data_IF_275205846110
#
_entry.id   IF_275205846110
#
_cell.length_a   1.000
_cell.length_b   1.000
_cell.length_c   1.000
_cell.angle_alpha   90.00
_cell.angle_beta   90.00
_cell.angle_gamma   90.00
#
_symmetry.space_group_name_H-M   'P 1'
#
loop_
_entity.id
_entity.type
_entity.pdbx_description
1 polymer ?
#
# COMPACT_ATOMS: atom_id res chain seq x y z
N UNK A 1 1.19 -2.02 -3.24
CA UNK A 1 0.55 -2.84 -2.63
C UNK A 1 0.79 -3.35 -1.25
N UNK A 2 -0.04 -3.69 -0.33
CA UNK A 2 0.56 -3.16 0.94
C UNK A 2 1.10 -4.99 1.75
N UNK A 3 1.97 -5.03 2.62
CA UNK A 3 3.31 -5.65 3.04
C UNK A 3 2.39 -6.71 3.77
N UNK A 4 1.23 -6.47 4.33
CA UNK A 4 0.06 -7.17 5.18
C UNK A 4 -0.59 -8.14 4.11
N UNK A 5 -0.20 -7.97 3.00
CA UNK A 5 -0.91 -9.24 1.97
C UNK A 5 -0.13 -10.56 1.74
N UNK A 6 -0.63 -11.61 1.85
CA UNK A 6 0.02 -12.88 1.36
C UNK A 6 -0.27 -13.20 -0.40
N UNK A 7 -0.57 -12.17 -0.74
CA UNK A 7 -0.75 -12.18 -2.18
C UNK A 7 0.61 -11.80 -2.64
N UNK A 8 1.23 -12.77 -3.94
CA UNK A 8 2.42 -12.69 -4.30
C UNK A 8 2.02 -11.79 -5.93
N UNK A 9 2.79 -10.57 -6.03
CA UNK A 9 1.88 -10.20 -7.37
C UNK A 9 2.83 -10.76 -8.53
N UNK A 10 3.73 -11.26 -9.01
CA UNK A 10 4.47 -12.05 -9.75
C UNK A 10 3.44 -13.46 -10.22
N UNK A 11 2.46 -14.00 -8.99
CA UNK A 11 1.74 -15.10 -9.61
C UNK A 11 0.68 -14.46 -9.60
N UNK A 12 -0.05 -13.18 -9.13
CA UNK A 12 -1.51 -13.12 -9.71
C UNK A 12 -1.18 -12.16 -11.38
N UNK A 13 -0.29 -11.69 -11.87
CA UNK A 13 0.31 -11.42 -13.00
C UNK A 13 0.49 -12.11 -14.24
N UNK A 14 0.85 -13.12 -13.63
CA UNK A 14 1.46 -14.70 -13.89
C UNK A 14 2.81 -13.88 -14.38
N UNK A 15 4.09 -13.37 -14.35
CA UNK A 15 4.91 -12.98 -14.30
C UNK A 15 6.23 -13.75 -13.57
N UNK A 16 7.35 -12.99 -14.55
CA UNK A 16 8.71 -14.24 -13.93
C UNK A 16 9.37 -13.02 -12.79
N UNK A 17 10.46 -13.51 -12.29
CA UNK A 17 11.33 -12.64 -11.29
C UNK A 17 11.74 -12.07 -12.34
N UNK A 18 11.94 -10.68 -11.78
CA UNK A 18 12.45 -8.89 -12.60
C UNK A 18 11.65 -8.52 -13.47
N UNK A 19 10.51 -9.86 -13.84
CA UNK A 19 9.14 -8.46 -14.71
C UNK A 19 8.69 -7.35 -13.97
N UNK A 20 8.21 -7.56 -13.07
CA UNK A 20 7.54 -6.47 -11.94
C UNK A 20 8.72 -5.41 -10.92
N UNK A 21 8.20 -4.31 -10.77
CA UNK A 21 8.97 -3.30 -10.20
C UNK A 21 8.02 -2.97 -8.68
N UNK A 22 8.32 -4.13 -7.96
CA UNK A 22 7.31 -3.99 -6.73
C UNK A 22 7.49 -2.97 -5.41
N UNK A 23 6.39 -2.23 -5.18
CA UNK A 23 6.26 -1.46 -3.79
C UNK A 23 5.51 -2.15 -2.71
N UNK A 24 5.93 -2.38 -1.93
CA UNK A 24 5.25 -2.78 -0.26
C UNK A 24 5.41 -2.12 0.66
N UNK A 25 4.35 -1.30 1.46
CA UNK A 25 4.15 -0.79 2.70
C UNK A 25 2.74 -1.51 2.90
N UNK A 26 3.13 -0.60 4.17
CA UNK A 26 1.98 -1.40 4.99
C UNK A 26 0.77 -0.51 5.07
N UNK A 27 0.02 -0.68 5.13
CA UNK A 27 -1.41 0.08 4.26
C UNK A 27 -1.64 0.43 2.82
N UNK A 28 -0.80 0.04 2.14
CA UNK A 28 -0.14 1.18 0.80
C UNK A 28 0.16 2.16 1.11
N UNK A 29 0.60 2.21 1.87
CA UNK A 29 0.89 4.08 2.47
C UNK A 29 2.02 4.42 1.48
N UNK A 30 2.20 5.81 0.87
CA UNK A 30 3.39 6.12 -0.13
C UNK A 30 4.02 7.78 0.95
N UNK A 31 5.24 7.30 1.05
CA UNK A 31 6.12 8.73 1.14
C UNK A 31 6.99 8.46 -0.07
N UNK A 32 7.43 9.60 0.32
CA UNK A 32 9.07 10.50 -0.59
C UNK A 32 9.65 9.30 -1.03
N UNK A 33 9.88 7.96 -0.30
CA UNK A 33 10.96 7.15 -0.82
C UNK A 33 10.31 6.19 -1.75
N UNK A 34 9.34 5.96 -1.77
CA UNK A 34 8.49 5.18 -2.63
C UNK A 34 7.69 5.83 -3.51
N UNK A 35 7.59 7.43 -3.78
CA UNK A 35 7.67 7.55 -5.36
C UNK A 35 8.84 7.75 -5.71
N UNK A 36 9.98 8.38 -4.75
CA UNK A 36 11.31 8.13 -5.57
C UNK A 36 11.76 6.77 -6.18
N UNK A 37 11.13 6.04 -5.80
CA UNK A 37 11.02 4.59 -5.90
C UNK A 37 10.22 4.08 -7.34
N UNK A 38 9.35 4.98 -7.37
CA UNK A 38 8.27 4.72 -8.51
C UNK A 38 9.04 5.64 -9.65
N UNK A 39 9.57 6.79 -9.67
CA UNK A 39 10.25 7.44 -10.29
C UNK A 39 11.34 7.15 -11.36
N UNK A 40 12.07 6.09 -10.56
CA UNK A 40 13.07 5.29 -10.66
C UNK A 40 13.04 4.10 -11.73
N UNK A 41 11.81 3.42 -11.35
CA UNK A 41 11.21 1.94 -12.42
C UNK A 41 10.80 2.43 -13.61
N UNK A 42 10.06 4.35 -13.47
CA UNK A 42 9.71 5.07 -15.03
C UNK A 42 10.81 5.60 -15.36
N UNK A 43 11.76 6.04 -14.50
CA UNK A 43 12.91 6.96 -15.41
C UNK A 43 13.86 5.85 -16.05
N UNK A 44 14.29 5.07 -15.56
CA UNK A 44 15.52 4.05 -15.56
C UNK A 44 15.49 2.71 -15.72
N UNK A 45 14.23 2.34 -15.52
CA UNK A 45 13.71 0.72 -15.51
C UNK A 45 13.14 0.33 -16.77
N UNK A 46 12.06 1.66 -17.55
CA UNK A 46 11.58 1.99 -17.91
C UNK A 46 10.05 1.22 -17.98
N UNK A 47 9.21 1.25 -16.67
CA UNK A 47 8.29 1.11 -16.85
C UNK A 47 7.30 2.21 -17.45
N UNK A 48 6.33 1.40 -18.02
CA UNK A 48 5.40 2.20 -18.57
C UNK A 48 3.78 2.07 -18.33
N UNK A 49 3.65 1.27 -16.82
CA UNK A 49 2.35 0.76 -16.42
C UNK A 49 2.53 0.82 -15.03
N UNK A 50 1.59 1.48 -14.11
CA UNK A 50 1.55 1.55 -12.38
C UNK A 50 0.04 0.62 -12.67
N UNK A 51 0.47 -0.23 -11.40
CA UNK A 51 -0.59 -0.94 -10.86
C UNK A 51 -0.68 -0.35 -8.95
N UNK A 52 -2.07 -0.52 -8.30
CA UNK A 52 -2.16 -0.13 -7.23
C UNK A 52 -3.02 -1.40 -7.01
N UNK A 53 -2.30 -2.31 -6.22
CA UNK A 53 -3.07 -3.45 -5.85
C UNK A 53 -3.67 -3.51 -4.31
N UNK A 54 -5.04 -3.17 -4.30
CA UNK A 54 -5.72 -3.81 -2.73
C UNK A 54 -5.77 -4.77 -2.67
N UNK A 55 -6.42 -5.19 -1.52
CA UNK A 55 -6.67 -6.59 -0.78
C UNK A 55 -7.51 -6.97 0.42
N UNK A 56 -8.49 -7.77 0.51
CA UNK A 56 -9.00 -7.63 1.79
C UNK A 56 -8.17 -8.32 2.78
N UNK A 57 -8.95 -7.78 4.33
CA UNK A 57 -8.82 -8.26 5.18
C UNK A 57 -7.26 -7.50 5.74
N UNK A 58 -6.90 -6.22 5.31
CA UNK A 58 -5.65 -5.54 5.23
C UNK A 58 -5.55 -5.50 6.93
N UNK A 59 -4.81 -5.57 7.86
CA UNK A 59 -4.46 -5.50 8.99
C UNK A 59 -4.39 -3.80 9.57
N UNK A 60 -3.66 -3.33 8.70
CA UNK A 60 -2.95 -2.06 9.17
C UNK A 60 -4.80 -0.80 9.28
N UNK A 61 -5.52 -1.61 7.74
CA UNK A 61 -7.18 -0.67 8.05
C UNK A 61 -7.62 -1.06 8.87
N UNK A 62 -7.60 -2.72 9.27
CA UNK A 62 -8.40 -3.29 10.58
C UNK A 62 -8.13 -2.41 11.72
N UNK A 63 -6.52 -2.24 12.12
CA UNK A 63 -6.00 -1.49 13.25
C UNK A 63 -6.46 0.03 13.38
N UNK A 64 -6.57 0.48 12.36
CA UNK A 64 -7.15 1.62 11.85
C UNK A 64 -8.77 1.81 12.36
N UNK A 65 -9.24 1.45 11.77
CA UNK A 65 -11.02 1.21 12.20
C UNK A 65 -11.50 0.51 13.33
N UNK A 66 -10.90 0.04 14.14
CA UNK A 66 -10.80 -0.47 15.43
C UNK A 66 -10.26 0.39 16.55
N UNK A 67 -10.09 1.68 16.13
CA UNK A 67 -9.16 2.46 16.86
C UNK A 67 -7.93 1.94 17.88
N UNK A 68 -7.14 1.38 17.55
CA UNK A 68 -6.23 0.61 18.23
C UNK A 68 -5.72 1.47 18.75
N UNK A 69 -4.59 1.65 20.29
CA UNK A 69 -3.53 2.18 20.39
C UNK A 69 -2.40 2.17 19.73
N UNK A 70 -1.67 2.55 19.44
CA UNK A 70 -0.71 2.46 18.59
C UNK A 70 0.84 3.05 19.65
N UNK A 71 1.97 2.49 19.06
CA UNK A 71 3.21 2.68 19.62
C UNK A 71 4.14 2.41 18.48
N UNK A 72 4.92 3.82 18.68
CA UNK A 72 6.24 3.40 17.89
C UNK A 72 6.61 3.78 16.57
N UNK A 73 6.62 3.27 15.77
CA UNK A 73 6.60 3.85 14.20
C UNK A 73 5.24 3.16 13.88
N UNK A 74 4.50 1.89 14.63
CA UNK A 74 2.97 1.59 14.02
C UNK A 74 2.37 2.80 14.22
N UNK A 75 2.35 3.84 14.91
CA UNK A 75 1.92 4.95 15.29
C UNK A 75 1.95 6.08 13.76
N UNK A 76 3.04 6.04 13.12
CA UNK A 76 3.06 6.74 11.76
C UNK A 76 2.43 6.19 10.81
N UNK A 77 2.25 4.69 10.81
CA UNK A 77 1.17 3.98 9.50
C UNK A 77 -0.11 4.67 9.85
N UNK A 78 -0.89 4.34 11.08
CA UNK A 78 -1.87 4.64 11.99
C UNK A 78 -2.29 6.49 11.27
N UNK A 79 -1.35 6.74 12.00
CA UNK A 79 -1.26 8.60 11.67
C UNK A 79 -1.54 9.02 10.19
N UNK A 80 -0.78 8.61 9.41
CA UNK A 80 -1.01 8.57 7.83
C UNK A 80 -2.18 8.01 7.24
N UNK A 81 -2.66 6.95 7.48
CA UNK A 81 -3.87 6.38 7.09
C UNK A 81 -4.83 7.36 7.56
N UNK A 82 -5.07 7.57 8.74
CA UNK A 82 -5.85 8.74 9.08
C UNK A 82 -5.93 10.26 8.39
N UNK A 83 -5.21 10.45 8.36
CA UNK A 83 -4.85 11.59 7.36
C UNK A 83 -5.38 11.87 6.20
N UNK A 84 -5.30 10.38 5.45
CA UNK A 84 -5.84 9.94 3.90
C UNK A 84 -7.49 9.93 4.10
N UNK A 85 -7.82 9.08 5.30
CA UNK A 85 -9.04 9.39 5.53
C UNK A 85 -10.08 10.66 5.53
N UNK A 86 -9.31 11.65 6.26
CA UNK A 86 -9.63 12.73 6.54
C UNK A 86 -10.32 13.59 5.29
N UNK A 87 -8.82 13.34 4.46
CA UNK A 87 -8.67 13.90 2.44
C UNK A 87 -10.31 13.22 1.92
N UNK A 88 -10.36 12.03 2.07
CA UNK A 88 -11.22 10.90 1.16
C UNK A 88 -12.07 9.92 2.05
N UNK A 89 -12.94 10.99 2.78
CA UNK A 89 -14.20 9.85 4.11
C UNK A 89 -14.52 8.84 3.21
N UNK A 90 -14.92 9.11 1.94
CA UNK A 90 -15.93 8.38 1.09
C UNK A 90 -15.26 6.99 0.87
N UNK A 91 -14.04 6.99 0.99
CA UNK A 91 -13.26 5.38 0.76
C UNK A 91 -13.18 4.82 2.26
N UNK A 92 -13.30 5.16 2.84
CA UNK A 92 -13.31 4.30 4.31
C UNK A 92 -14.35 2.97 4.26
N UNK A 93 -15.60 3.06 3.62
CA UNK A 93 -16.41 1.70 3.34
C UNK A 93 -16.23 0.87 2.87
N UNK A 94 -14.78 1.11 2.02
CA UNK A 94 -14.58 0.35 0.71
C UNK A 94 -13.43 -0.43 1.13
N UNK A 95 -12.32 0.14 1.99
CA UNK A 95 -11.06 -0.12 2.30
C UNK A 95 -10.79 -1.08 3.33
N UNK A 96 -11.62 -1.58 4.32
CA UNK A 96 -11.57 -2.65 4.76
C UNK A 96 -12.01 -4.18 3.80
N UNK A 97 -12.90 -4.23 2.74
CA UNK A 97 -12.65 -5.54 2.25
C UNK A 97 -11.80 -5.13 0.58
N UNK A 98 -11.05 -3.86 0.48
CA UNK A 98 -10.75 -3.56 -0.63
C UNK A 98 -8.91 -4.04 -0.60
#
# INVERSE_FOLDING_TARGET
>A
TCSDSRLSPELIFDQGLGDLFVIRTAGNLISNLELGSIEYAVEHLGATTIIVLGHEHCGAIEALMKNETAHGHIKTIIDSLKQEIEIKPALVNHDVHA
#
